data_IF_549461490865
#
_entry.id   IF_549461490865
#
_cell.length_a   1.000
_cell.length_b   1.000
_cell.length_c   1.000
_cell.angle_alpha   90.00
_cell.angle_beta   90.00
_cell.angle_gamma   90.00
#
_symmetry.space_group_name_H-M   'P 1'
#
loop_
_entity.id
_entity.type
_entity.pdbx_description
1 polymer ?
#
# COMPACT_ATOMS: atom_id res chain seq x y z
N UNK A 1 -5.46 -13.39 3.25
CA UNK A 1 -4.44 -14.53 4.22
C UNK A 1 -3.20 -14.50 3.86
N UNK A 2 -2.63 -14.97 2.16
CA UNK A 2 -0.82 -15.01 2.21
C UNK A 2 -0.45 -13.96 2.85
N UNK A 3 -0.32 -12.28 2.82
CA UNK A 3 0.30 -11.35 2.85
C UNK A 3 0.29 -11.22 4.87
N UNK A 4 -0.70 -12.14 5.61
CA UNK A 4 -0.61 -12.04 6.44
C UNK A 4 -0.25 -12.99 7.57
N UNK A 5 0.18 -14.20 6.84
CA UNK A 5 1.03 -15.44 7.28
C UNK A 5 2.07 -15.74 6.94
N UNK A 6 2.72 -14.53 6.33
CA UNK A 6 4.62 -14.66 5.66
C UNK A 6 4.86 -13.48 7.00
N UNK A 7 6.37 -13.67 6.96
CA UNK A 7 7.29 -12.55 7.67
C UNK A 7 7.69 -11.62 6.68
N UNK A 8 7.11 -10.65 7.44
CA UNK A 8 7.18 -9.32 6.94
C UNK A 8 8.78 -8.36 6.66
N UNK A 9 8.92 -8.17 5.63
CA UNK A 9 10.75 -7.80 5.64
C UNK A 9 10.44 -6.59 6.36
N UNK A 10 11.14 -5.76 6.96
CA UNK A 10 11.28 -4.09 7.23
C UNK A 10 12.55 -3.74 7.18
N UNK A 11 13.23 -3.04 6.72
CA UNK A 11 14.09 -2.11 6.36
C UNK A 11 14.38 -1.00 7.71
N UNK A 12 15.21 -1.60 8.57
CA UNK A 12 15.37 -0.52 10.07
C UNK A 12 16.75 -0.36 10.23
N UNK A 13 17.15 0.18 10.49
CA UNK A 13 18.52 1.25 10.78
C UNK A 13 19.46 0.53 10.41
N UNK A 14 19.79 0.44 8.89
CA UNK A 14 20.57 -0.49 7.81
C UNK A 14 20.15 -1.67 7.33
N UNK A 15 19.85 -2.23 8.24
CA UNK A 15 19.32 -3.76 8.19
C UNK A 15 17.85 -4.39 7.72
N UNK A 16 18.16 -5.43 7.35
CA UNK A 16 16.72 -5.79 7.04
C UNK A 16 16.47 -7.02 7.82
N UNK A 17 15.45 -6.65 8.71
CA UNK A 17 14.49 -7.12 9.88
C UNK A 17 13.15 -8.14 9.36
N UNK A 18 13.04 -9.50 10.07
CA UNK A 18 11.67 -10.03 9.72
C UNK A 18 11.22 -9.72 11.06
N UNK A 19 9.75 -9.30 10.78
CA UNK A 19 8.45 -9.37 11.73
C UNK A 19 7.08 -9.67 11.16
N UNK A 20 6.45 -10.04 12.26
CA UNK A 20 5.06 -11.13 12.23
C UNK A 20 4.08 -10.37 11.92
N UNK A 21 3.18 -10.28 11.10
CA UNK A 21 1.70 -9.04 10.46
C UNK A 21 1.41 -9.10 11.72
N UNK A 22 0.66 -10.14 12.53
CA UNK A 22 -0.02 -10.03 13.81
C UNK A 22 0.68 -10.66 15.55
N UNK A 23 2.07 -10.46 15.11
CA UNK A 23 2.36 -10.77 16.86
C UNK A 23 2.91 -9.67 17.48
N UNK A 24 3.93 -9.82 18.27
CA UNK A 24 3.72 -8.74 19.42
C UNK A 24 5.05 -7.51 18.39
N UNK A 25 5.85 -8.46 17.56
CA UNK A 25 7.12 -7.39 16.91
C UNK A 25 6.36 -6.69 15.83
N UNK A 26 5.04 -6.96 14.74
CA UNK A 26 4.69 -6.40 14.09
C UNK A 26 3.75 -5.52 14.65
N UNK A 27 2.60 -6.24 15.69
CA UNK A 27 2.50 -4.76 16.23
C UNK A 27 2.74 -3.86 16.61
N UNK A 28 4.13 -4.14 17.65
CA UNK A 28 5.09 -3.11 17.91
C UNK A 28 4.93 -1.72 16.77
N UNK A 29 5.18 -1.98 15.56
CA UNK A 29 5.39 -1.21 14.66
C UNK A 29 4.22 -0.46 13.86
N UNK A 30 2.81 -0.79 14.66
CA UNK A 30 1.70 -0.41 14.12
C UNK A 30 1.86 1.32 14.18
N UNK A 31 1.01 1.90 13.40
CA UNK A 31 0.62 3.61 13.75
C UNK A 31 -0.26 3.93 13.08
N UNK A 32 -0.75 4.84 13.67
CA UNK A 32 -1.83 5.68 12.44
C UNK A 32 -1.49 6.71 11.44
N UNK A 33 -2.04 6.67 10.50
CA UNK A 33 -1.89 7.46 9.64
C UNK A 33 -3.46 8.31 8.86
N UNK A 34 -2.42 9.72 8.96
CA UNK A 34 -3.73 10.34 8.30
C UNK A 34 -4.11 10.72 6.50
N UNK A 35 -4.34 9.86 6.01
CA UNK A 35 -4.60 9.73 4.67
C UNK A 35 -5.35 10.74 3.97
N UNK A 36 -5.17 11.54 2.72
CA UNK A 36 -6.17 12.14 2.13
C UNK A 36 -7.55 11.00 1.35
N UNK A 37 -8.48 11.47 2.07
CA UNK A 37 -9.72 10.70 1.43
C UNK A 37 -10.14 9.44 2.18
N UNK A 38 -9.47 9.44 3.14
CA UNK A 38 -9.72 7.66 3.68
C UNK A 38 -9.56 8.34 5.32
N UNK A 39 -9.19 9.58 5.77
CA UNK A 39 -9.00 9.82 7.25
C UNK A 39 -7.60 9.08 8.13
N UNK A 40 -7.70 9.15 9.03
CA UNK A 40 -6.83 8.11 9.94
C UNK A 40 -7.48 6.53 10.49
N UNK A 41 -6.48 5.97 9.66
CA UNK A 41 -6.33 4.85 9.64
C UNK A 41 -4.72 4.07 10.27
N UNK A 42 -5.55 2.89 11.09
CA UNK A 42 -4.13 1.91 12.13
C UNK A 42 -3.59 1.17 10.55
N UNK A 43 -2.75 1.56 10.79
CA UNK A 43 -1.66 0.64 9.66
C UNK A 43 -0.31 -0.20 10.49
N UNK A 44 -0.49 -1.61 9.55
CA UNK A 44 0.46 -2.57 9.96
C UNK A 44 1.39 -2.84 9.14
N UNK A 45 2.91 -3.10 9.98
CA UNK A 45 3.58 -4.14 8.74
C UNK A 45 3.08 -4.39 7.58
N UNK A 46 3.53 -3.94 6.22
CA UNK A 46 2.79 -4.75 5.34
C UNK A 46 3.69 -5.82 4.38
N UNK A 47 4.03 -6.95 3.46
CA UNK A 47 4.73 -7.55 3.23
C UNK A 47 4.95 -6.89 1.56
N UNK A 48 5.90 -5.80 0.93
CA UNK A 48 6.34 -5.60 -0.02
C UNK A 48 7.64 -5.70 -0.61
N UNK A 49 8.11 -5.98 -2.03
CA UNK A 49 9.78 -5.99 -2.18
C UNK A 49 9.98 -4.43 -2.11
N UNK A 50 9.37 -3.29 -1.94
CA UNK A 50 10.22 -2.10 -2.04
C UNK A 50 10.87 -2.13 -0.33
N UNK A 51 10.54 -2.86 0.45
CA UNK A 51 11.78 -2.51 1.71
C UNK A 51 12.92 -3.59 1.49
N UNK A 52 13.05 -4.54 0.72
CA UNK A 52 14.15 -4.95 -0.06
C UNK A 52 15.00 -4.77 -1.10
N UNK A 53 14.30 -3.69 -2.03
CA UNK A 53 15.05 -2.98 -3.38
C UNK A 53 15.42 -1.83 -3.22
N UNK A 54 15.00 -0.77 -2.44
CA UNK A 54 15.11 0.00 -2.39
C UNK A 54 16.58 0.79 -1.44
N UNK A 55 16.74 -0.16 -0.72
CA UNK A 55 17.99 0.21 0.09
C UNK A 55 19.19 -0.42 -0.82
N UNK A 56 19.04 -1.19 -1.91
CA UNK A 56 20.20 -1.69 -2.75
C UNK A 56 20.33 -0.08 -3.92
N UNK A 57 19.40 0.52 -3.80
CA UNK A 57 19.41 1.68 -4.86
C UNK A 57 19.54 3.18 -4.49
N UNK A 58 19.20 3.09 -3.81
CA UNK A 58 18.66 4.47 -2.68
C UNK A 58 19.37 4.63 -1.65
N UNK A 59 20.34 5.45 -0.42
CA UNK A 59 20.76 5.00 0.53
C UNK A 59 19.86 5.97 1.53
N UNK A 60 19.44 5.08 2.27
CA UNK A 60 17.97 5.41 3.24
C UNK A 60 18.99 4.65 4.23
N UNK A 61 18.39 5.27 5.87
CA UNK A 61 18.54 4.35 7.05
C UNK A 61 16.94 3.35 7.24
N UNK A 62 16.35 3.69 6.64
CA UNK A 62 14.57 2.92 6.75
C UNK A 62 13.67 2.99 5.33
N UNK A 63 13.56 2.21 5.31
CA UNK A 63 12.49 1.45 4.49
C UNK A 63 11.58 0.39 5.33
N UNK A 64 9.83 1.33 5.09
CA UNK A 64 8.80 0.14 5.67
C UNK A 64 7.76 0.50 4.66
N UNK A 65 7.13 -0.83 4.67
CA UNK A 65 5.64 -0.45 4.18
C UNK A 65 4.65 -1.14 5.12
N UNK A 66 3.91 -0.32 5.14
CA UNK A 66 2.50 -0.45 5.92
C UNK A 66 1.41 0.02 5.57
N UNK A 67 0.26 -0.93 5.56
CA UNK A 67 -1.38 -1.17 4.96
C UNK A 67 -2.18 -1.45 5.94
N UNK A 68 -3.48 -1.33 5.54
CA UNK A 68 -4.70 -2.01 6.17
C UNK A 68 -5.15 -2.19 5.07
N UNK A 69 -6.41 -2.58 5.39
CA UNK A 69 -7.94 -3.20 4.98
C UNK A 69 -8.96 -2.48 5.43
N UNK A 70 -9.79 -1.62 4.83
CA UNK A 70 -10.80 -1.12 5.91
C UNK A 70 -12.06 -1.94 5.59
N UNK A 71 -13.27 -2.10 6.30
CA UNK A 71 -13.23 -1.45 7.95
C UNK A 71 -11.88 -2.12 8.51
N UNK A 72 -11.69 -1.48 9.89
CA UNK A 72 -10.66 -2.20 10.98
C UNK A 72 -11.27 -3.17 11.46
N UNK A 73 -12.48 -3.43 11.62
CA UNK A 73 -13.03 -4.46 12.57
C UNK A 73 -12.67 -6.00 11.13
N UNK A 74 -12.68 -5.53 9.84
CA UNK A 74 -12.50 -6.90 8.88
C UNK A 74 -11.18 -7.47 9.32
N UNK A 75 -10.11 -6.51 9.54
CA UNK A 75 -8.64 -6.59 9.88
C UNK A 75 -8.82 -7.46 11.34
N UNK A 76 -9.37 -6.87 11.94
CA UNK A 76 -9.07 -8.06 13.43
C UNK A 76 -10.40 -9.06 12.98
N UNK A 77 -11.01 -9.53 12.19
CA UNK A 77 -11.77 -10.57 11.74
C UNK A 77 -10.55 -11.65 11.27
N UNK A 78 -9.90 -10.87 9.99
CA UNK A 78 -9.19 -11.63 9.55
C UNK A 78 -8.02 -12.11 10.29
N UNK A 79 -7.38 -11.92 11.50
CA UNK A 79 -6.41 -11.88 12.39
C UNK A 79 -7.06 -13.23 12.96
N UNK A 80 -8.40 -12.67 13.75
CA UNK A 80 -8.63 -14.03 14.29
C UNK A 80 -9.13 -15.20 13.45
N UNK A 81 -9.37 -15.56 12.63
CA UNK A 81 -8.80 -16.85 11.51
C UNK A 81 -7.75 -17.15 11.23
N UNK A 82 -7.04 -16.15 11.04
CA UNK A 82 -5.28 -16.68 10.85
C UNK A 82 -5.57 -17.62 11.77
N UNK A 83 -5.11 -16.73 13.23
CA UNK A 83 -5.30 -17.37 14.51
C UNK A 83 -5.41 -18.93 14.80
N UNK A 84 -6.89 -18.81 14.92
CA UNK A 84 -7.99 -20.19 14.54
C UNK A 84 -7.07 -21.13 13.74
N UNK A 85 -6.27 -21.06 12.85
CA UNK A 85 -6.03 -21.93 11.47
C UNK A 85 -6.62 -21.95 10.16
N UNK A 86 -7.69 -21.07 10.16
CA UNK A 86 -8.74 -20.48 8.90
C UNK A 86 -7.69 -20.12 8.05
N UNK A 87 -6.66 -20.24 7.63
CA UNK A 87 -5.44 -19.71 6.65
C UNK A 87 -4.38 -20.38 6.59
N UNK A 88 -4.47 -21.73 6.94
CA UNK A 88 -3.73 -23.03 7.30
C UNK A 88 -3.51 -23.46 5.40
N UNK A 89 -2.78 -24.13 5.07
CA UNK A 89 -3.04 -25.14 3.79
C UNK A 89 -2.88 -26.27 4.19
N UNK A 90 -2.46 -27.09 5.39
CA UNK A 90 -3.04 -28.38 5.66
C UNK A 90 -4.08 -28.82 5.73
N UNK A 91 -4.43 -29.94 4.92
CA UNK A 91 -6.00 -30.68 4.81
C UNK A 91 -6.25 -30.84 6.23
N UNK A 92 -8.04 -30.79 6.20
CA UNK A 92 -8.57 -31.00 7.64
C UNK A 92 -9.12 -32.30 7.21
N UNK A 93 -9.78 -33.49 7.52
CA UNK A 93 -10.58 -34.60 7.07
C UNK A 93 -12.03 -33.96 7.52
N UNK A 94 -12.83 -33.48 6.85
CA UNK A 94 -14.65 -33.42 6.72
C UNK A 94 -15.38 -34.35 6.43
N UNK A 95 -15.46 -35.47 7.39
CA UNK A 95 -16.39 -36.71 7.18
C UNK A 95 -16.69 -37.00 5.96
N UNK A 96 -14.93 -37.56 5.64
CA UNK A 96 -14.20 -38.19 4.74
C UNK A 96 -13.65 -37.22 3.38
N UNK A 97 -14.09 -36.26 3.52
CA UNK A 97 -13.80 -35.00 2.13
C UNK A 97 -12.27 -34.19 2.60
N UNK A 98 -11.48 -34.40 2.10
CA UNK A 98 -10.23 -33.01 2.57
C UNK A 98 -10.37 -31.91 2.09
N UNK A 99 -10.37 -30.86 3.55
CA UNK A 99 -10.68 -29.49 3.21
C UNK A 99 -9.27 -29.26 3.42
N UNK A 100 -8.78 -28.32 2.38
CA UNK A 100 -7.67 -26.96 2.37
C UNK A 100 -8.39 -26.10 3.37
N UNK A 101 -8.19 -25.14 4.85
CA UNK A 101 -8.69 -24.38 5.55
C UNK A 101 -8.72 -23.07 4.71
N UNK A 102 -7.84 -22.63 4.27
CA UNK A 102 -7.51 -21.14 3.10
C UNK A 102 -8.35 -21.39 2.35
N UNK A 103 -8.69 -22.29 1.48
CA UNK A 103 -9.30 -22.57 0.25
C UNK A 103 -10.96 -22.76 0.33
N UNK A 104 -11.44 -22.83 1.50
CA UNK A 104 -12.78 -23.11 2.14
C UNK A 104 -12.76 -21.61 2.57
N UNK A 105 -12.26 -21.19 3.16
CA UNK A 105 -12.26 -19.89 3.96
C UNK A 105 -12.45 -18.86 2.63
N UNK A 106 -11.02 -18.66 1.85
CA UNK A 106 -11.08 -17.95 0.49
C UNK A 106 -12.22 -17.66 -0.26
N UNK A 107 -12.87 -19.07 -0.64
CA UNK A 107 -14.45 -19.28 -1.03
C UNK A 107 -15.84 -18.79 -0.35
N UNK A 108 -15.43 -19.05 1.22
CA UNK A 108 -16.78 -18.56 1.87
C UNK A 108 -16.89 -17.09 1.45
N UNK A 109 -15.38 -16.26 1.88
CA UNK A 109 -15.92 -14.89 2.22
C UNK A 109 -15.71 -14.08 1.25
N UNK A 110 -15.76 -15.05 -0.35
CA UNK A 110 -15.83 -14.43 -2.15
C UNK A 110 -17.39 -14.46 -2.09
N UNK A 111 -18.21 -15.55 -1.34
CA UNK A 111 -19.59 -15.92 -1.56
C UNK A 111 -20.51 -15.06 -1.03
N UNK A 112 -19.85 -14.91 0.44
CA UNK A 112 -20.33 -13.66 1.21
C UNK A 112 -20.36 -12.38 1.19
N UNK A 113 -19.01 -11.78 0.25
CA UNK A 113 -18.85 -10.40 -0.05
C UNK A 113 -19.99 -9.62 -0.48
N UNK A 114 -20.79 -9.90 -1.80
CA UNK A 114 -21.63 -9.13 -1.96
C UNK A 114 -22.80 -9.00 -0.91
N UNK A 115 -23.20 -10.10 -0.30
CA UNK A 115 -24.16 -9.88 1.18
C UNK A 115 -23.53 -8.74 2.21
N UNK A 116 -22.59 -8.85 2.43
CA UNK A 116 -21.49 -8.25 3.35
C UNK A 116 -21.71 -6.37 2.90
N UNK A 117 -21.37 -6.34 1.40
CA UNK A 117 -21.41 -5.16 0.83
C UNK A 117 -22.48 -4.90 0.94
N UNK A 118 -23.69 -5.07 0.85
CA UNK A 118 -25.11 -4.49 0.55
C UNK A 118 -25.55 -4.37 2.18
N UNK A 119 -25.32 -5.43 3.37
CA UNK A 119 -25.57 -5.14 4.17
C UNK A 119 -24.88 -4.45 5.88
N UNK A 120 -23.86 -3.85 4.97
CA UNK A 120 -23.13 -3.66 5.85
C UNK A 120 -22.74 -1.80 5.63
N UNK A 121 -22.18 -1.03 6.17
CA UNK A 121 -21.91 0.49 5.88
C UNK A 121 -20.51 0.34 5.30
N UNK A 122 -20.46 -0.75 4.48
CA UNK A 122 -18.54 -1.10 4.39
C UNK A 122 -18.45 0.39 2.77
N UNK A 123 -19.82 1.42 2.65
CA UNK A 123 -19.25 2.62 2.20
C UNK A 123 -18.51 2.07 -0.14
N UNK A 124 -18.51 3.33 -0.09
CA UNK A 124 -17.86 3.51 -1.28
C UNK A 124 -16.71 2.92 -1.41
N UNK A 125 -16.34 2.14 -2.23
CA UNK A 125 -14.54 1.73 -2.49
C UNK A 125 -13.63 2.78 -2.55
N UNK A 126 -13.02 2.84 -1.72
CA UNK A 126 -12.10 3.70 -1.74
C UNK A 126 -10.04 3.23 -1.32
N UNK A 127 -9.24 4.06 -1.61
CA UNK A 127 -8.29 3.51 -1.60
C UNK A 127 -7.03 5.27 -1.16
N UNK A 128 -6.24 5.03 -0.73
CA UNK A 128 -4.76 5.58 -0.96
C UNK A 128 -3.32 5.18 -0.78
N UNK A 129 -2.53 5.25 -1.67
CA UNK A 129 -1.12 4.67 -1.83
C UNK A 129 -0.29 6.68 -1.47
N UNK A 130 0.60 5.83 -0.40
CA UNK A 130 1.18 7.35 0.42
C UNK A 130 2.49 6.95 0.24
N UNK A 131 3.87 7.60 -0.54
CA UNK A 131 4.86 7.60 -0.04
C UNK A 131 5.16 8.47 0.84
N UNK A 132 6.15 8.61 2.14
CA UNK A 132 6.62 9.44 2.80
C UNK A 132 7.96 9.48 2.99
N UNK A 133 8.67 10.33 2.26
CA UNK A 133 9.88 10.31 2.50
C UNK A 133 10.55 11.79 3.40
N UNK A 134 11.41 11.29 4.69
CA UNK A 134 11.96 12.02 5.72
C UNK A 134 13.58 11.64 5.61
N UNK A 135 13.78 13.44 5.63
CA UNK A 135 15.36 13.30 5.97
C UNK A 135 15.29 14.76 6.16
N UNK A 136 17.00 15.02 6.00
CA UNK A 136 17.31 16.78 5.97
C UNK A 136 17.71 17.18 4.71
N UNK A 137 17.18 18.30 4.34
CA UNK A 137 17.33 19.07 3.26
C UNK A 137 17.58 20.38 3.45
N UNK A 138 19.14 20.58 3.17
CA UNK A 138 19.95 22.16 3.39
C UNK A 138 20.40 21.74 5.00
N UNK A 139 20.49 20.86 5.66
CA UNK A 139 20.43 20.39 6.80
C UNK A 139 19.24 20.76 7.83
N UNK A 140 17.82 20.93 7.29
CA UNK A 140 16.94 21.10 8.13
C UNK A 140 16.17 19.75 7.93
N UNK A 141 15.35 19.51 9.11
CA UNK A 141 14.38 18.58 8.59
C UNK A 141 13.30 18.91 7.62
N UNK A 142 12.70 17.57 6.83
CA UNK A 142 11.77 17.76 5.41
C UNK A 142 11.27 16.39 5.69
N UNK A 143 9.93 16.85 5.54
CA UNK A 143 9.06 15.40 4.77
C UNK A 143 8.51 15.86 4.09
N UNK A 144 8.22 14.97 2.76
CA UNK A 144 7.43 15.24 1.95
C UNK A 144 6.67 13.61 1.90
N UNK A 145 5.31 14.00 1.09
CA UNK A 145 3.91 13.28 1.19
C UNK A 145 3.82 13.05 -0.09
N UNK A 146 3.54 12.29 -0.87
CA UNK A 146 2.96 12.01 -2.21
C UNK A 146 1.76 10.96 -2.16
N UNK A 147 0.77 11.04 -2.46
CA UNK A 147 -0.75 10.65 -2.26
C UNK A 147 -1.45 10.25 -3.36
N UNK A 148 -2.07 9.15 -3.74
CA UNK A 148 -2.20 9.15 -5.28
C UNK A 148 -3.47 8.00 -4.58
N UNK A 149 -4.88 9.27 -4.27
CA UNK A 149 -6.00 8.73 -3.99
C UNK A 149 -6.70 8.42 -4.97
N UNK A 150 -8.02 7.04 -5.30
CA UNK A 150 -9.21 6.73 -5.35
C UNK A 150 -10.42 6.63 -4.97
N UNK A 151 -11.70 6.90 -5.38
CA UNK A 151 -12.75 6.27 -5.06
C UNK A 151 -13.68 5.48 -5.78
N UNK A 152 -12.99 4.72 -6.55
CA UNK A 152 -13.52 3.83 -7.92
C UNK A 152 -12.68 2.22 -7.31
N UNK A 153 -11.79 2.07 -7.97
CA UNK A 153 -11.26 0.15 -7.74
C UNK A 153 -9.68 0.97 -7.62
N UNK A 154 -9.61 1.28 -6.10
CA UNK A 154 -8.52 1.96 -5.44
C UNK A 154 -7.26 1.16 -5.69
N UNK A 155 -6.96 -0.45 -5.06
CA UNK A 155 -5.94 -1.50 -5.82
C UNK A 155 -6.28 -1.87 -7.33
N UNK A 156 -7.01 -1.72 -7.90
CA UNK A 156 -6.81 -1.82 -9.10
C UNK A 156 -6.02 -0.65 -10.17
N UNK A 157 -6.83 0.86 -9.65
CA UNK A 157 -5.58 1.83 -10.12
C UNK A 157 -4.45 1.94 -9.40
N UNK A 158 -3.94 1.38 -8.29
CA UNK A 158 -3.12 1.78 -7.89
C UNK A 158 -1.77 0.46 -8.11
N UNK A 159 -1.88 -0.62 -8.60
CA UNK A 159 -1.74 -1.44 -9.11
C UNK A 159 -1.41 -1.52 -10.96
N UNK A 160 -2.26 -1.33 -11.37
CA UNK A 160 -2.50 -1.80 -12.74
C UNK A 160 -2.17 -0.31 -13.66
N UNK A 161 -2.10 0.90 -12.90
CA UNK A 161 -1.55 2.42 -13.67
C UNK A 161 -0.39 2.28 -13.68
N UNK A 162 0.40 2.00 -13.25
CA UNK A 162 1.89 2.45 -12.75
C UNK A 162 2.22 1.39 -13.86
N UNK A 163 2.22 0.03 -13.83
CA UNK A 163 2.68 -1.28 -14.64
C UNK A 163 2.36 -0.76 -16.03
N UNK A 164 1.40 -0.33 -16.36
CA UNK A 164 0.88 0.07 -17.61
C UNK A 164 1.63 1.42 -18.38
N UNK A 165 2.33 2.32 -17.03
CA UNK A 165 3.10 3.71 -17.25
C UNK A 165 4.32 3.00 -18.06
N UNK A 166 4.56 1.89 -16.81
CA UNK A 166 6.09 1.21 -16.95
C UNK A 166 6.26 0.74 -18.46
N UNK A 167 5.10 0.20 -18.89
CA UNK A 167 4.95 -0.75 -20.59
C UNK A 167 5.20 0.71 -21.49
N UNK A 168 4.62 2.08 -21.26
CA UNK A 168 4.44 2.97 -22.20
C UNK A 168 6.11 3.64 -22.28
N UNK A 169 6.88 3.93 -21.09
CA UNK A 169 8.54 4.14 -20.78
C UNK A 169 8.92 3.04 -21.24
N UNK A 170 9.15 1.52 -21.81
CA UNK A 170 9.89 0.75 -22.09
C UNK A 170 9.46 0.81 -23.68
N UNK A 171 8.81 0.94 -24.28
CA UNK A 171 8.08 1.45 -25.81
C UNK A 171 8.81 2.34 -26.33
N UNK A 172 8.94 3.65 -25.49
CA UNK A 172 9.53 5.15 -25.42
C UNK A 172 11.18 4.87 -25.29
N UNK A 173 11.83 4.00 -25.23
CA UNK A 173 13.37 3.64 -25.26
C UNK A 173 13.94 4.78 -23.62
N UNK A 174 12.63 4.94 -22.56
CA UNK A 174 12.51 5.71 -21.63
C UNK A 174 13.09 4.87 -19.60
N UNK A 175 13.54 3.87 -20.24
CA UNK A 175 13.97 2.62 -19.25
C UNK A 175 15.28 2.43 -19.42
N UNK A 176 15.92 2.96 -18.11
CA UNK A 176 17.79 3.19 -18.33
C UNK A 176 17.93 1.30 -17.96
N UNK A 177 18.78 0.83 -18.99
CA UNK A 177 19.80 -0.53 -18.66
C UNK A 177 18.93 -1.78 -19.33
N UNK A 178 19.58 -3.13 -19.01
CA UNK A 178 17.92 -4.21 -19.59
C UNK A 178 18.44 -5.14 -18.58
N UNK A 179 17.27 -6.40 -18.36
CA UNK A 179 17.34 -7.34 -17.72
C UNK A 179 16.27 -7.11 -16.36
N UNK A 180 16.12 -7.68 -15.43
CA UNK A 180 14.93 -7.56 -14.20
C UNK A 180 15.24 -6.72 -13.61
N UNK A 181 14.71 -5.33 -13.33
CA UNK A 181 15.69 -4.47 -12.61
C UNK A 181 14.20 -3.91 -11.70
N UNK A 182 14.54 -3.37 -10.57
CA UNK A 182 13.20 -2.18 -9.89
C UNK A 182 13.05 -0.91 -10.38
N UNK A 183 11.74 -0.42 -9.90
CA UNK A 183 11.58 0.89 -10.94
C UNK A 183 12.68 1.78 -10.51
N UNK A 184 12.74 1.93 -9.02
CA UNK A 184 13.70 2.84 -8.69
C UNK A 184 15.26 2.61 -9.37
N UNK A 185 15.55 1.83 -9.71
CA UNK A 185 17.28 1.19 -10.40
C UNK A 185 17.27 2.25 -11.50
N UNK A 186 15.80 1.84 -12.74
CA UNK A 186 15.71 1.92 -13.71
C UNK A 186 14.65 3.24 -14.40
N UNK A 187 14.15 3.38 -13.73
CA UNK A 187 13.01 4.90 -13.99
C UNK A 187 13.17 6.11 -13.41
N UNK A 188 13.52 7.25 -14.30
CA UNK A 188 13.25 8.53 -13.87
C UNK A 188 12.38 8.29 -13.29
N UNK A 189 11.50 9.33 -11.98
CA UNK A 189 10.41 9.71 -11.59
C UNK A 189 9.77 10.92 -12.15
N UNK A 190 10.73 11.75 -13.13
CA UNK A 190 9.45 13.12 -13.44
C UNK A 190 8.89 12.44 -14.69
N UNK A 191 9.55 11.24 -15.54
CA UNK A 191 8.53 10.77 -16.69
C UNK A 191 7.19 9.98 -16.03
N UNK A 192 7.29 9.24 -15.04
CA UNK A 192 6.31 8.68 -14.01
C UNK A 192 5.38 9.79 -13.72
N UNK A 193 5.76 11.09 -13.02
CA UNK A 193 4.51 12.00 -12.61
C UNK A 193 4.14 12.84 -14.12
N UNK A 194 4.82 12.87 -15.29
CA UNK A 194 4.19 13.19 -16.25
C UNK A 194 3.30 12.61 -16.92
N UNK A 195 3.30 11.28 -17.09
CA UNK A 195 2.14 10.27 -17.59
C UNK A 195 1.21 10.05 -16.74
N UNK A 196 1.47 10.11 -15.08
CA UNK A 196 0.31 10.07 -13.94
C UNK A 196 -0.50 11.09 -14.36
N UNK A 197 0.08 12.55 -14.65
CA UNK A 197 -0.83 13.47 -14.41
C UNK A 197 -1.48 13.76 -16.25
N UNK A 198 -1.18 12.57 -16.92
CA UNK A 198 -1.82 12.86 -17.92
C UNK A 198 -3.13 11.75 -17.90
N UNK A 199 -2.71 10.87 -17.22
CA UNK A 199 -4.12 9.59 -17.52
C UNK A 199 -5.09 9.73 -15.99
N UNK A 200 -4.53 10.41 -15.13
CA UNK A 200 -5.00 10.75 -13.70
C UNK A 200 -5.42 12.09 -13.86
N UNK A 201 -5.56 12.87 -14.38
CA UNK A 201 -6.15 14.28 -14.38
C UNK A 201 -6.78 14.84 -12.55
N UNK A 202 -6.42 15.43 -12.02
CA UNK A 202 -7.24 16.22 -10.94
C UNK A 202 -7.97 16.91 -11.54
N UNK A 203 -9.39 16.05 -10.55
CA UNK A 203 -10.79 16.70 -10.83
C UNK A 203 -11.19 17.58 -9.71
N UNK A 204 -10.97 19.27 -10.52
CA UNK A 204 -10.93 20.30 -9.37
C UNK A 204 -12.89 20.79 -9.42
N UNK A 205 -13.17 20.00 -9.97
CA UNK A 205 -15.04 20.37 -9.55
C UNK A 205 -15.98 19.61 -9.22
N UNK A 206 -15.46 18.54 -8.14
CA UNK A 206 -16.83 18.04 -7.80
C UNK A 206 -17.17 19.15 -6.09
N UNK A 207 -18.17 19.10 -6.44
CA UNK A 207 -19.38 20.28 -5.65
C UNK A 207 -18.46 19.74 -3.69
N UNK A 208 -18.43 18.77 -3.69
CA UNK A 208 -17.72 18.29 -2.20
C UNK A 208 -16.56 19.04 -1.73
N UNK A 209 -15.62 19.66 -2.41
CA UNK A 209 -14.19 20.19 -2.41
C UNK A 209 -13.10 19.43 -2.01
N UNK A 210 -13.40 18.20 -2.38
CA UNK A 210 -12.50 16.91 -2.20
C UNK A 210 -11.73 16.63 -3.64
N UNK A 211 -10.44 17.46 -4.01
CA UNK A 211 -9.89 16.72 -5.88
C UNK A 211 -9.78 15.35 -5.51
N UNK A 212 -10.04 14.60 -6.58
CA UNK A 212 -9.53 13.15 -6.80
C UNK A 212 -9.03 12.98 -8.11
N UNK A 213 -7.97 12.36 -8.29
CA UNK A 213 -6.57 12.15 -9.51
C UNK A 213 -5.70 12.85 -9.23
N UNK A 214 -4.56 12.32 -9.99
CA UNK A 214 -3.11 13.17 -9.56
C UNK A 214 -2.65 12.40 -8.94
N UNK A 215 -1.01 13.44 -8.46
CA UNK A 215 -0.05 12.71 -7.43
C UNK A 215 -1.01 14.08 -6.47
N UNK A 216 -1.15 14.28 -5.43
CA UNK A 216 -0.94 15.28 -4.09
C UNK A 216 0.56 15.16 -3.80
N UNK A 217 0.84 15.84 -3.55
CA UNK A 217 2.42 16.57 -3.01
C UNK A 217 2.46 17.86 -1.66
N UNK A 218 2.87 17.01 -0.67
CA UNK A 218 2.88 17.76 0.65
C UNK A 218 4.11 18.02 1.15
N UNK A 219 4.67 19.23 1.73
CA UNK A 219 5.97 19.48 2.02
C UNK A 219 5.68 19.66 3.98
N UNK A 220 6.11 19.01 4.42
CA UNK A 220 6.37 19.29 6.13
C UNK A 220 7.39 19.50 7.05
N UNK A 221 7.23 20.45 7.49
CA UNK A 221 8.63 20.87 8.01
C UNK A 221 8.52 20.36 9.57
N UNK A 222 9.84 20.84 10.26
CA UNK A 222 10.11 20.46 11.47
C UNK A 222 8.49 20.90 12.47
N UNK A 223 7.84 21.92 12.11
CA UNK A 223 7.33 22.04 13.23
C UNK A 223 5.84 21.64 13.09
N UNK A 224 5.16 20.64 11.92
CA UNK A 224 4.83 19.88 11.62
C UNK A 224 3.65 20.63 10.23
N UNK A 225 3.95 21.80 10.04
CA UNK A 225 2.91 22.78 9.23
C UNK A 225 3.28 22.18 7.75
N UNK A 226 1.77 22.09 6.98
CA UNK A 226 2.05 20.89 6.20
C UNK A 226 1.66 21.92 5.19
N UNK A 227 2.76 22.20 3.72
CA UNK A 227 2.29 22.68 2.50
C UNK A 227 1.99 22.06 1.53
N UNK A 228 0.93 22.21 0.64
CA UNK A 228 0.67 21.83 -0.71
C UNK A 228 1.56 22.13 -1.69
N UNK A 229 2.38 21.12 -2.39
CA UNK A 229 3.07 21.48 -3.34
C UNK A 229 2.51 21.54 -4.87
N UNK A 230 2.18 22.44 -6.23
CA UNK A 230 2.35 22.28 -7.32
C UNK A 230 3.09 21.61 -7.80
N UNK A 231 3.12 20.40 -8.60
CA UNK A 231 4.32 19.77 -9.60
C UNK A 231 3.71 19.58 -10.75
#
# INVERSE_FOLDING_TARGET
>A
FHCMTIDVPMFLDGEIKYVKFFEDDGIALREYFDFPVLGRVLLYPYPHPEQVTIPRHISCRQVTNKGSVLPERYYNLIRDMCRLGLAGLEPVNVKGTEVVPQDFSSAFIIRERDRILRETDFGDQRGCVSVVVRGKKGGQFREYRFHMASRSQALGEGTGIPAAIGAILLLEDKVEGTGVMPPEACINPGYLIELVSQVMPIDEKKEDGKSFGGIIVEEVDEKGEIKKLEI
#
